data_IF_973813166434
#
_entry.id   IF_973813166434
#
_cell.length_a   1.000
_cell.length_b   1.000
_cell.length_c   1.000
_cell.angle_alpha   90.00
_cell.angle_beta   90.00
_cell.angle_gamma   90.00
#
_symmetry.space_group_name_H-M   'P 1'
#
loop_
_entity.id
_entity.type
_entity.pdbx_description
1 polymer ?
#
# COMPACT_ATOMS: atom_id res chain seq x y z
N UNK A 1 -16.49 53.67 5.26
CA UNK A 1 -15.43 53.18 6.23
C UNK A 1 -15.03 51.82 6.51
N UNK A 2 -15.33 51.19 5.14
CA UNK A 2 -15.05 49.85 5.45
C UNK A 2 -14.85 49.61 4.13
N UNK A 3 -13.60 49.48 3.84
CA UNK A 3 -12.96 48.60 2.81
C UNK A 3 -11.34 48.61 2.78
N UNK A 4 -11.29 47.64 2.86
CA UNK A 4 -9.41 47.03 2.98
C UNK A 4 -9.16 45.60 2.47
N UNK A 5 -9.37 45.36 1.22
CA UNK A 5 -8.04 44.30 0.85
C UNK A 5 -7.47 43.01 1.54
N UNK A 6 -8.54 41.69 0.81
CA UNK A 6 -7.22 40.59 0.62
C UNK A 6 -6.86 40.67 -1.08
N UNK A 7 -5.98 41.27 -1.01
CA UNK A 7 -5.47 40.79 -2.23
C UNK A 7 -4.22 38.82 -2.40
N UNK A 8 -5.24 38.58 -2.81
CA UNK A 8 -4.56 37.19 -3.15
C UNK A 8 -4.00 36.50 -4.09
N UNK A 9 -2.75 36.36 -4.05
CA UNK A 9 -1.73 36.06 -5.54
C UNK A 9 -2.14 34.70 -5.44
N UNK A 10 -2.65 34.82 -6.66
CA UNK A 10 -3.24 33.53 -7.43
C UNK A 10 -1.73 32.89 -8.41
N UNK A 11 -1.05 32.23 -7.55
CA UNK A 11 0.29 31.64 -8.42
C UNK A 11 -0.01 30.48 -8.93
N UNK A 12 -0.21 30.37 -10.13
CA UNK A 12 -0.69 29.33 -10.90
C UNK A 12 0.14 27.87 -10.78
N UNK A 13 -0.42 27.40 -9.70
CA UNK A 13 0.02 25.77 -9.60
C UNK A 13 -0.35 24.86 -11.20
N UNK A 14 0.54 24.45 -12.24
CA UNK A 14 0.17 23.52 -12.73
C UNK A 14 0.13 22.80 -12.55
N UNK A 15 -1.00 21.95 -12.00
CA UNK A 15 -1.10 20.82 -12.06
C UNK A 15 -0.55 19.92 -13.23
N UNK A 16 0.68 18.92 -12.65
CA UNK A 16 0.16 17.25 -13.94
C UNK A 16 -0.85 17.07 -13.89
N UNK A 17 -1.74 17.21 -14.84
CA UNK A 17 -2.97 16.27 -14.73
C UNK A 17 -2.40 14.71 -15.02
N UNK A 18 -1.83 14.02 -14.40
CA UNK A 18 -1.46 12.31 -14.50
C UNK A 18 -2.89 12.01 -15.12
N UNK A 19 -2.84 12.11 -16.60
CA UNK A 19 -3.93 11.53 -16.90
C UNK A 19 -4.06 9.57 -16.11
N UNK A 20 -5.09 9.53 -15.60
CA UNK A 20 -5.24 8.16 -15.00
C UNK A 20 -5.81 7.09 -16.12
N UNK A 21 -5.27 6.46 -17.07
CA UNK A 21 -5.91 5.73 -17.86
C UNK A 21 -6.58 4.24 -17.03
N UNK A 22 -7.68 4.22 -17.59
CA UNK A 22 -8.49 3.14 -16.71
C UNK A 22 -7.65 1.71 -17.19
N UNK A 23 -7.81 0.74 -16.28
CA UNK A 23 -7.16 -0.15 -15.89
C UNK A 23 -8.45 -0.93 -16.82
N UNK A 24 -7.32 -1.30 -17.75
CA UNK A 24 -7.88 -2.58 -18.60
C UNK A 24 -8.57 -3.84 -17.84
N UNK A 25 -9.91 -4.03 -17.62
CA UNK A 25 -10.49 -5.18 -17.38
C UNK A 25 -9.91 -6.19 -17.77
N UNK A 26 -9.11 -7.03 -16.72
CA UNK A 26 -8.65 -8.02 -16.82
C UNK A 26 -9.62 -9.18 -16.37
N UNK A 27 -10.26 -10.49 -17.02
CA UNK A 27 -11.09 -11.63 -16.93
C UNK A 27 -10.31 -12.34 -15.73
N UNK A 28 -9.59 -12.08 -14.96
CA UNK A 28 -8.75 -12.58 -14.01
C UNK A 28 -9.83 -13.25 -12.39
N UNK A 29 -10.87 -12.43 -12.54
CA UNK A 29 -12.08 -12.47 -11.65
C UNK A 29 -12.96 -13.81 -11.79
N UNK A 30 -13.08 -14.57 -12.82
CA UNK A 30 -13.90 -15.66 -13.55
C UNK A 30 -13.08 -16.86 -13.29
N UNK A 31 -12.04 -16.84 -13.18
CA UNK A 31 -11.28 -18.38 -13.06
C UNK A 31 -10.89 -18.66 -11.25
N UNK A 32 -10.75 -17.57 -10.81
CA UNK A 32 -10.61 -17.53 -9.05
C UNK A 32 -12.37 -18.13 -8.60
N UNK A 33 -13.06 -17.28 -9.04
CA UNK A 33 -14.33 -17.54 -8.73
C UNK A 33 -15.28 -19.18 -8.98
N UNK A 34 -15.02 -19.49 -10.24
CA UNK A 34 -15.10 -21.24 -10.36
C UNK A 34 -14.25 -22.20 -9.97
N UNK A 35 -12.98 -21.96 -9.45
CA UNK A 35 -12.27 -22.34 -8.61
C UNK A 35 -12.55 -22.38 -6.93
N UNK A 36 -13.03 -21.07 -6.71
CA UNK A 36 -14.02 -21.28 -5.23
C UNK A 36 -15.18 -21.91 -5.12
N UNK A 37 -16.01 -22.05 -6.18
CA UNK A 37 -17.65 -22.75 -6.46
C UNK A 37 -17.32 -24.30 -6.18
N UNK A 38 -16.19 -24.86 -7.20
CA UNK A 38 -15.73 -26.46 -7.32
C UNK A 38 -15.17 -26.63 -6.11
N UNK A 39 -14.18 -26.06 -5.92
CA UNK A 39 -13.38 -26.45 -4.43
C UNK A 39 -14.20 -26.76 -3.22
N UNK A 40 -15.85 -25.81 -2.84
CA UNK A 40 -16.08 -26.08 -1.62
C UNK A 40 -16.36 -27.49 -1.25
N UNK A 41 -15.96 -28.32 -2.00
CA UNK A 41 -16.49 -30.15 -1.54
C UNK A 41 -14.97 -30.36 -1.17
N UNK A 42 -14.14 -29.72 -1.56
CA UNK A 42 -12.83 -30.13 -1.06
C UNK A 42 -11.68 -28.98 -0.58
N UNK A 43 -11.68 -29.18 0.51
CA UNK A 43 -9.77 -27.85 1.17
C UNK A 43 -9.47 -28.70 1.77
N UNK A 44 -8.01 -28.95 0.81
CA UNK A 44 -6.52 -28.85 1.19
C UNK A 44 -5.77 -29.33 0.10
N UNK A 45 -4.33 -28.35 -0.06
CA UNK A 45 -3.72 -27.33 0.18
C UNK A 45 -3.44 -26.40 -0.92
N UNK A 46 -3.71 -25.14 -1.07
CA UNK A 46 -3.35 -24.22 -1.69
C UNK A 46 -3.34 -22.50 -1.48
N UNK A 47 -2.43 -22.38 -0.32
CA UNK A 47 -2.00 -21.43 -0.40
C UNK A 47 -0.77 -21.67 0.98
N UNK A 48 0.45 -21.93 -0.51
CA UNK A 48 2.11 -21.78 0.16
C UNK A 48 2.43 -20.68 -0.84
N UNK A 49 2.29 -19.71 -0.92
CA UNK A 49 3.27 -18.47 -1.71
C UNK A 49 3.02 -17.31 -0.77
N UNK A 50 3.56 -16.70 0.37
CA UNK A 50 3.90 -16.07 0.81
C UNK A 50 5.04 -16.17 2.38
N UNK A 51 6.52 -16.36 1.60
CA UNK A 51 7.23 -15.80 2.86
C UNK A 51 8.33 -14.69 1.80
N UNK A 52 8.07 -13.43 2.19
CA UNK A 52 9.04 -12.56 2.45
C UNK A 52 8.98 -11.12 3.17
N UNK A 53 8.65 -11.84 4.86
CA UNK A 53 8.48 -10.57 5.25
C UNK A 53 10.32 -10.47 5.99
N UNK A 54 10.73 -9.50 5.69
CA UNK A 54 12.49 -9.68 6.37
C UNK A 54 12.37 -9.02 7.48
N UNK A 55 13.23 -10.03 8.38
CA UNK A 55 14.01 -9.72 9.43
C UNK A 55 15.64 -8.78 9.17
N UNK A 56 15.02 -8.25 9.92
CA UNK A 56 16.50 -7.03 9.74
C UNK A 56 17.48 -8.28 11.21
N UNK A 57 18.46 -8.67 10.82
CA UNK A 57 19.56 -9.18 11.74
C UNK A 57 21.03 -9.60 10.73
N UNK A 58 22.14 -9.31 10.80
CA UNK A 58 23.13 -9.02 9.88
C UNK A 58 23.70 -10.59 9.50
N UNK A 59 24.49 -10.74 8.46
CA UNK A 59 25.90 -11.02 8.04
C UNK A 59 25.94 -12.78 7.05
N UNK A 60 26.49 -12.02 6.44
CA UNK A 60 27.28 -12.93 5.73
C UNK A 60 27.01 -14.51 4.45
N UNK A 61 27.40 -14.52 3.25
CA UNK A 61 28.18 -15.21 2.04
C UNK A 61 27.17 -16.09 1.92
N UNK A 62 27.46 -15.57 0.35
CA UNK A 62 27.71 -16.71 -0.87
C UNK A 62 26.79 -17.82 -1.39
N UNK A 63 26.87 -18.34 -2.71
CA UNK A 63 25.62 -18.50 -3.37
C UNK A 63 25.67 -20.19 -3.77
N UNK A 64 24.78 -20.77 -4.17
CA UNK A 64 24.41 -22.05 -5.21
C UNK A 64 23.50 -22.14 -5.66
N UNK A 65 23.73 -22.27 -7.07
CA UNK A 65 23.37 -22.69 -8.37
C UNK A 65 22.06 -23.79 -8.26
N UNK A 66 20.63 -23.30 -9.01
CA UNK A 66 19.96 -24.74 -9.13
C UNK A 66 19.16 -24.60 -10.67
N UNK A 67 19.59 -25.63 -11.30
CA UNK A 67 18.67 -25.54 -12.56
C UNK A 67 17.52 -26.18 -12.53
N UNK A 68 16.12 -25.77 -12.65
CA UNK A 68 14.70 -26.54 -13.13
C UNK A 68 14.65 -27.04 -14.24
N UNK A 69 14.32 -27.98 -14.86
CA UNK A 69 14.83 -28.59 -16.14
C UNK A 69 12.81 -28.94 -16.02
N UNK A 70 11.98 -28.75 -17.17
CA UNK A 70 10.59 -28.89 -17.48
C UNK A 70 10.26 -30.00 -17.77
N UNK A 71 10.01 -31.16 -17.26
CA UNK A 71 9.21 -32.32 -17.93
C UNK A 71 8.22 -32.31 -18.89
N UNK A 72 7.78 -32.32 -19.81
CA UNK A 72 6.43 -31.96 -20.92
C UNK A 72 6.08 -33.43 -20.87
N UNK A 73 5.13 -34.16 -20.30
CA UNK A 73 3.99 -34.92 -20.52
C UNK A 73 3.30 -35.09 -21.51
N UNK A 74 3.58 -35.68 -22.68
CA UNK A 74 2.95 -36.22 -23.70
C UNK A 74 1.22 -37.60 -23.17
N UNK A 75 0.60 -36.85 -23.49
CA UNK A 75 -0.52 -38.28 -23.58
C UNK A 75 -1.67 -38.04 -24.86
N UNK A 76 -0.84 -38.45 -25.70
CA UNK A 76 -2.02 -39.49 -26.41
C UNK A 76 -1.70 -40.45 -26.28
N UNK A 77 -3.28 -41.44 -25.94
CA UNK A 77 -3.73 -42.82 -25.62
C UNK A 77 -4.60 -43.03 -26.24
N UNK A 78 -4.97 -43.50 -27.42
CA UNK A 78 -5.88 -44.05 -28.02
C UNK A 78 -6.66 -45.30 -27.14
N UNK A 79 -8.31 -45.40 -27.47
CA UNK A 79 -8.78 -45.87 -26.86
C UNK A 79 -9.87 -46.77 -27.97
N UNK A 80 -10.16 -47.96 -27.78
CA UNK A 80 -10.89 -48.81 -29.12
C UNK A 80 -12.54 -48.67 -29.12
N UNK A 81 -12.83 -48.58 -30.44
CA UNK A 81 -14.71 -48.95 -30.52
C UNK A 81 -14.88 -50.15 -29.97
N UNK A 82 -15.78 -50.44 -29.31
CA UNK A 82 -16.53 -51.59 -29.43
C UNK A 82 -17.96 -52.02 -30.50
N UNK A 83 -17.72 -52.33 -31.68
CA UNK A 83 -19.39 -53.14 -32.18
C UNK A 83 -19.80 -54.18 -31.43
N UNK A 84 -21.08 -54.28 -30.85
CA UNK A 84 -21.68 -55.58 -30.23
C UNK A 84 -23.07 -55.48 -30.35
N UNK A 85 -23.62 -55.92 -31.33
CA UNK A 85 -25.15 -56.03 -31.34
C UNK A 85 -25.74 -57.16 -30.49
N UNK A 86 -26.80 -57.08 -29.31
CA UNK A 86 -27.53 -58.00 -28.58
C UNK A 86 -28.59 -57.17 -28.95
N UNK A 87 -29.77 -57.87 -29.38
CA UNK A 87 -30.91 -58.00 -29.35
C UNK A 87 -31.15 -58.68 -27.99
N UNK A 88 -32.02 -58.06 -27.17
CA UNK A 88 -33.18 -58.72 -26.18
C UNK A 88 -33.98 -58.02 -25.89
N UNK A 89 -35.39 -58.09 -26.32
CA UNK A 89 -36.48 -57.74 -25.81
C UNK A 89 -36.93 -58.41 -24.50
N UNK A 90 -36.46 -57.23 -23.63
CA UNK A 90 -37.47 -57.68 -22.33
C UNK A 90 -38.40 -56.44 -22.25
N UNK A 91 -39.65 -56.56 -22.41
CA UNK A 91 -40.98 -55.86 -22.07
C UNK A 91 -40.64 -55.44 -20.47
N UNK A 92 -40.56 -53.93 -19.91
CA UNK A 92 -40.70 -54.09 -19.10
C UNK A 92 -42.11 -53.17 -18.72
N UNK A 93 -43.12 -52.95 -17.43
CA UNK A 93 -43.70 -52.07 -18.04
C UNK A 93 -43.40 -50.27 -17.58
N UNK A 94 -43.61 -49.34 -17.92
CA UNK A 94 -43.62 -48.31 -18.23
C UNK A 94 -43.89 -47.69 -16.36
N UNK A 95 -42.64 -47.96 -15.86
CA UNK A 95 -42.74 -46.88 -14.46
C UNK A 95 -42.56 -45.77 -14.38
N UNK A 96 -43.29 -44.82 -14.93
CA UNK A 96 -43.58 -43.54 -15.27
C UNK A 96 -43.85 -42.83 -13.64
N UNK A 97 -43.37 -43.07 -12.68
CA UNK A 97 -44.01 -42.51 -11.72
C UNK A 97 -42.75 -42.23 -10.95
N UNK A 98 -41.19 -42.16 -11.07
CA UNK A 98 -40.07 -41.44 -10.34
C UNK A 98 -39.38 -40.25 -10.83
N UNK A 99 -39.73 -39.58 -12.28
CA UNK A 99 -38.96 -38.54 -13.19
C UNK A 99 -39.36 -37.45 -12.01
N UNK A 100 -40.34 -37.09 -11.54
CA UNK A 100 -40.59 -35.54 -10.75
C UNK A 100 -39.85 -35.55 -9.56
N UNK A 101 -39.78 -36.21 -9.14
CA UNK A 101 -38.78 -36.53 -7.07
C UNK A 101 -37.32 -36.32 -8.05
N UNK A 102 -36.59 -36.21 -8.75
CA UNK A 102 -35.22 -36.10 -9.61
C UNK A 102 -35.17 -34.58 -10.27
N UNK A 103 -36.17 -34.08 -10.71
CA UNK A 103 -36.09 -32.59 -11.31
C UNK A 103 -36.24 -31.50 -10.07
N UNK A 104 -36.93 -31.88 -9.05
CA UNK A 104 -37.11 -30.97 -7.60
C UNK A 104 -35.44 -31.18 -6.88
N UNK A 105 -34.66 -32.23 -6.90
CA UNK A 105 -33.58 -32.02 -6.29
C UNK A 105 -32.48 -30.81 -7.41
N UNK A 106 -32.70 -31.68 -8.09
CA UNK A 106 -31.75 -30.66 -9.32
C UNK A 106 -32.26 -29.32 -9.10
N UNK A 107 -33.14 -29.15 -9.10
CA UNK A 107 -33.68 -27.14 -8.91
C UNK A 107 -33.31 -26.89 -7.76
N UNK A 108 -33.59 -27.64 -6.49
CA UNK A 108 -33.13 -26.67 -5.04
C UNK A 108 -31.36 -26.65 -5.38
N UNK A 109 -30.54 -27.60 -5.96
CA UNK A 109 -28.80 -27.82 -6.45
C UNK A 109 -29.22 -26.64 -7.14
N UNK A 110 -29.76 -26.33 -7.99
CA UNK A 110 -29.52 -25.31 -8.72
C UNK A 110 -29.62 -23.59 -8.08
N UNK A 111 -30.42 -24.05 -7.78
CA UNK A 111 -30.71 -22.65 -6.76
C UNK A 111 -29.84 -22.26 -5.11
N UNK A 112 -29.52 -23.58 -4.97
CA UNK A 112 -28.63 -23.21 -3.77
C UNK A 112 -27.26 -22.95 -4.81
N UNK A 113 -26.65 -23.23 -5.46
CA UNK A 113 -25.70 -22.79 -6.65
C UNK A 113 -25.32 -21.43 -6.40
N UNK A 114 -26.56 -20.71 -7.30
CA UNK A 114 -27.08 -19.46 -7.42
C UNK A 114 -26.62 -18.76 -6.01
N UNK A 115 -27.48 -18.74 -4.92
CA UNK A 115 -27.04 -18.33 -3.88
C UNK A 115 -25.56 -18.30 -3.38
N UNK A 116 -25.34 -19.24 -3.59
CA UNK A 116 -23.59 -19.57 -3.41
C UNK A 116 -22.75 -19.01 -3.83
N UNK A 117 -22.92 -18.56 -5.39
CA UNK A 117 -22.47 -17.79 -6.22
C UNK A 117 -22.42 -16.41 -5.51
N UNK A 118 -23.83 -15.90 -5.35
CA UNK A 118 -24.30 -14.65 -5.56
C UNK A 118 -23.63 -13.84 -3.86
N UNK A 119 -23.73 -14.42 -3.11
CA UNK A 119 -23.25 -14.23 -1.66
C UNK A 119 -21.26 -14.36 -1.68
N UNK A 120 -20.88 -15.55 -2.38
CA UNK A 120 -19.55 -14.98 -2.66
C UNK A 120 -18.87 -14.01 -3.61
N UNK A 121 -19.46 -13.47 -4.50
CA UNK A 121 -19.38 -12.52 -5.25
C UNK A 121 -19.26 -11.49 -4.75
N UNK A 122 -20.41 -11.22 -3.86
CA UNK A 122 -20.61 -10.10 -2.89
C UNK A 122 -19.43 -9.69 -2.24
N UNK A 123 -19.00 -11.24 -1.65
CA UNK A 123 -18.01 -10.91 -0.40
C UNK A 123 -16.55 -10.56 -0.72
N UNK A 124 -16.42 -11.12 -1.91
CA UNK A 124 -15.15 -11.37 -3.03
C UNK A 124 -14.93 -9.26 -3.67
N UNK A 125 -15.88 -9.48 -3.88
CA UNK A 125 -16.07 -8.33 -4.85
C UNK A 125 -15.94 -6.90 -4.04
N UNK A 126 -16.58 -7.02 -2.64
CA UNK A 126 -16.25 -5.86 -1.32
C UNK A 126 -14.72 -5.81 -1.04
N UNK A 127 -14.03 -7.36 -0.51
CA UNK A 127 -12.66 -7.88 0.01
C UNK A 127 -11.90 -6.81 -1.29
N UNK A 128 -12.50 -7.08 -2.28
CA UNK A 128 -11.27 -6.93 -3.34
C UNK A 128 -11.12 -5.39 -3.16
N UNK A 129 -12.49 -4.46 -3.72
CA UNK A 129 -12.51 -3.13 -3.35
C UNK A 129 -11.64 -2.23 -2.18
N UNK A 130 -11.89 -3.14 -0.58
CA UNK A 130 -10.84 -2.70 0.20
C UNK A 130 -9.69 -2.93 0.38
N UNK A 131 -9.14 -4.06 -0.27
CA UNK A 131 -7.69 -4.51 -0.05
C UNK A 131 -7.02 -3.73 -1.66
N UNK A 132 -7.71 -3.28 -2.72
CA UNK A 132 -7.31 -2.46 -3.85
C UNK A 132 -7.05 -0.73 -2.90
N UNK A 133 -7.85 -0.64 -1.66
CA UNK A 133 -7.90 0.70 -1.01
C UNK A 133 -6.75 0.96 -0.39
N UNK A 134 -6.44 -0.53 0.50
CA UNK A 134 -5.15 -0.84 1.32
C UNK A 134 -4.34 -0.38 -0.02
N UNK A 135 -3.64 -1.06 -0.44
CA UNK A 135 -2.63 -1.05 -2.12
C UNK A 135 -2.48 0.68 -1.96
N UNK A 136 -3.43 1.11 -2.38
CA UNK A 136 -3.56 2.61 -2.75
C UNK A 136 -2.91 3.61 -1.94
N UNK A 137 -3.05 3.32 -0.23
CA UNK A 137 -3.11 4.20 0.52
C UNK A 137 -1.08 3.97 1.37
N UNK A 138 -0.96 2.64 1.00
CA UNK A 138 0.09 1.85 1.43
C UNK A 138 1.51 2.73 -0.03
N UNK A 139 0.94 2.33 -0.96
CA UNK A 139 1.61 3.14 -2.24
C UNK A 139 1.76 5.01 -2.01
N UNK A 140 1.14 5.50 -1.44
CA UNK A 140 0.85 7.00 -1.13
C UNK A 140 1.51 7.33 -0.20
N UNK A 141 1.48 6.67 0.93
CA UNK A 141 2.31 6.04 2.16
C UNK A 141 3.98 6.48 1.93
N UNK A 142 4.08 5.27 0.93
CA UNK A 142 5.66 5.13 0.79
C UNK A 142 6.02 6.84 -0.17
N UNK A 143 5.21 7.25 -1.48
CA UNK A 143 5.47 8.39 -2.31
C UNK A 143 6.34 9.41 -1.26
N UNK A 144 4.79 9.37 -0.25
CA UNK A 144 4.94 10.82 0.86
C UNK A 144 6.20 10.76 1.37
N UNK A 145 6.61 9.55 2.36
CA UNK A 145 8.26 9.55 2.98
C UNK A 145 9.64 9.39 1.87
N UNK A 146 9.55 8.91 0.60
CA UNK A 146 10.17 9.41 0.02
C UNK A 146 10.26 10.62 -0.92
N UNK A 147 9.49 11.35 -1.30
CA UNK A 147 9.77 12.41 -2.34
C UNK A 147 9.53 13.26 -1.48
N UNK A 148 8.44 13.39 -0.42
CA UNK A 148 8.49 15.15 0.62
C UNK A 148 9.49 15.17 1.65
N UNK A 149 9.91 13.90 1.89
CA UNK A 149 10.92 13.86 2.70
C UNK A 149 12.17 14.06 2.55
N UNK A 150 12.46 13.62 1.10
CA UNK A 150 13.84 14.01 0.48
C UNK A 150 13.94 15.42 -0.27
N UNK A 151 13.10 15.98 -0.03
CA UNK A 151 12.53 17.40 -0.35
C UNK A 151 13.35 18.52 1.29
N UNK A 152 12.55 17.66 2.12
CA UNK A 152 13.13 18.42 3.77
C UNK A 152 14.61 17.90 3.95
N UNK A 153 14.86 16.76 3.85
CA UNK A 153 16.80 16.31 3.88
C UNK A 153 17.07 17.39 2.84
N UNK A 154 17.06 17.43 2.25
CA UNK A 154 17.71 18.36 0.80
C UNK A 154 18.06 20.22 1.37
N UNK A 155 16.44 20.47 1.83
CA UNK A 155 16.82 22.05 2.89
C UNK A 155 17.32 21.39 3.68
N UNK A 156 17.43 21.00 4.82
CA UNK A 156 18.38 20.64 5.58
C UNK A 156 19.52 20.47 6.00
N UNK A 157 20.28 19.10 4.50
CA UNK A 157 21.58 20.09 4.12
C UNK A 157 22.36 20.79 3.73
N UNK A 158 21.59 21.52 2.77
CA UNK A 158 21.69 23.00 2.55
C UNK A 158 21.58 24.21 3.56
N UNK A 159 20.85 23.93 4.44
CA UNK A 159 21.15 24.82 5.60
C UNK A 159 22.19 24.32 6.77
N UNK A 160 22.53 23.00 6.88
CA UNK A 160 23.69 22.77 7.43
C UNK A 160 24.95 23.00 7.22
N UNK A 161 24.97 23.09 5.49
CA UNK A 161 26.44 23.97 4.87
C UNK A 161 26.60 25.28 4.91
N UNK A 162 25.26 25.98 4.93
CA UNK A 162 25.15 27.13 4.72
C UNK A 162 25.85 28.11 6.48
N UNK A 163 25.50 27.03 7.27
CA UNK A 163 25.51 27.45 8.87
C UNK A 163 27.23 26.83 8.71
N UNK A 164 27.48 25.65 8.27
CA UNK A 164 28.79 25.37 8.81
C UNK A 164 28.96 24.95 10.02
N UNK A 165 28.70 25.41 11.21
CA UNK A 165 29.44 24.73 12.14
C UNK A 165 27.94 24.19 13.21
N UNK A 166 27.87 23.19 13.61
CA UNK A 166 27.34 21.93 13.75
C UNK A 166 26.59 22.91 15.29
N UNK A 167 26.94 23.33 16.00
CA UNK A 167 26.65 24.48 17.20
C UNK A 167 25.33 25.08 16.77
N UNK A 168 25.78 25.92 15.54
CA UNK A 168 24.54 27.01 14.95
C UNK A 168 23.28 25.98 13.92
N UNK A 169 23.97 24.88 13.52
CA UNK A 169 23.02 24.04 13.07
C UNK A 169 21.86 23.70 14.08
N UNK A 170 22.58 23.06 15.33
CA UNK A 170 21.62 22.54 16.00
C UNK A 170 20.55 23.56 16.76
N UNK A 171 21.08 24.74 16.99
CA UNK A 171 20.44 26.19 17.43
C UNK A 171 19.49 26.38 16.51
N UNK A 172 19.38 26.28 14.69
CA UNK A 172 18.72 26.27 13.94
C UNK A 172 17.38 25.11 13.88
N UNK A 173 18.13 23.48 14.09
CA UNK A 173 16.58 22.87 14.65
C UNK A 173 15.75 23.01 15.95
N UNK A 174 16.51 23.52 16.77
CA UNK A 174 15.59 24.00 17.75
C UNK A 174 15.02 25.39 17.68
N UNK A 175 15.32 26.38 17.25
CA UNK A 175 14.06 26.90 16.61
C UNK A 175 13.00 26.35 15.97
N UNK A 176 13.29 25.56 14.74
CA UNK A 176 12.10 25.39 13.87
C UNK A 176 11.32 24.39 14.15
N UNK A 177 11.73 24.03 15.48
CA UNK A 177 11.21 22.88 16.04
C UNK A 177 11.22 21.36 15.74
N UNK A 178 12.85 21.12 14.88
CA UNK A 178 12.43 19.60 14.31
C UNK A 178 13.31 18.54 15.06
N UNK A 179 13.38 17.55 14.65
CA UNK A 179 14.12 16.84 15.51
C UNK A 179 15.63 16.43 14.52
N UNK A 180 16.38 16.05 15.69
CA UNK A 180 17.51 16.30 14.62
C UNK A 180 18.13 14.66 14.21
N UNK A 181 16.86 13.56 14.14
CA UNK A 181 17.05 12.43 13.71
C UNK A 181 16.52 12.46 12.15
N UNK A 182 16.25 13.44 11.90
CA UNK A 182 15.61 13.95 10.36
C UNK A 182 16.92 13.90 9.28
N UNK A 183 17.91 14.17 9.94
CA UNK A 183 19.48 14.56 9.10
C UNK A 183 19.60 13.25 8.97
N UNK A 184 19.55 12.45 9.70
CA UNK A 184 20.58 11.16 9.29
C UNK A 184 19.59 10.08 8.21
N UNK A 185 20.24 10.12 7.16
CA UNK A 185 19.90 9.38 5.99
C UNK A 185 19.99 7.97 6.47
N UNK A 186 18.68 7.21 7.22
CA UNK A 186 18.76 5.98 6.89
C UNK A 186 18.77 5.60 5.58
N UNK A 187 18.73 6.15 4.37
CA UNK A 187 18.74 5.32 3.22
C UNK A 187 20.10 5.11 2.69
N UNK A 188 21.13 5.37 3.59
CA UNK A 188 22.81 4.97 3.32
C UNK A 188 22.99 5.53 2.02
N UNK A 189 21.64 6.63 0.96
CA UNK A 189 22.12 7.89 -0.06
C UNK A 189 23.15 9.22 0.51
N UNK A 190 24.47 8.37 -0.10
CA UNK A 190 24.96 10.13 0.16
C UNK A 190 24.89 11.16 -0.78
N UNK A 191 23.64 11.76 -0.13
CA UNK A 191 23.45 12.67 -0.71
C UNK A 191 24.55 14.03 -1.04
N UNK A 192 25.02 14.37 -2.02
CA UNK A 192 26.37 14.69 -2.95
C UNK A 192 26.84 15.72 -1.95
N UNK A 193 28.10 15.98 -1.43
CA UNK A 193 28.79 16.36 -0.56
C UNK A 193 29.08 17.40 -1.08
N UNK A 194 28.95 18.06 -2.51
CA UNK A 194 29.26 18.59 -3.26
C UNK A 194 28.35 20.21 -3.24
N UNK A 195 28.61 20.79 -2.70
CA UNK A 195 28.21 22.24 -2.88
C UNK A 195 26.93 22.47 -3.87
N UNK A 196 28.01 22.17 -4.75
CA UNK A 196 27.67 23.11 -6.45
C UNK A 196 26.57 22.67 -7.15
N UNK A 197 26.32 21.25 -6.42
CA UNK A 197 25.13 20.22 -6.48
C UNK A 197 23.71 20.50 -5.74
N UNK A 198 24.04 21.12 -4.53
CA UNK A 198 23.09 21.57 -3.37
C UNK A 198 22.20 22.65 -4.38
N UNK A 199 23.08 23.38 -4.33
CA UNK A 199 22.60 25.10 -4.91
C UNK A 199 22.61 25.40 -6.45
N UNK A 200 22.69 24.26 -7.09
CA UNK A 200 22.32 24.39 -8.56
C UNK A 200 21.19 24.99 -9.12
N UNK A 201 19.97 25.03 -8.14
CA UNK A 201 18.65 25.60 -8.95
C UNK A 201 18.31 26.63 -8.18
N UNK A 202 19.78 27.23 -7.11
CA UNK A 202 18.86 28.36 -6.11
C UNK A 202 20.07 29.17 -6.06
N UNK A 203 20.03 30.26 -6.65
CA UNK A 203 20.50 31.32 -6.52
C UNK A 203 20.24 32.47 -6.12
N UNK A 204 21.03 33.01 -4.67
CA UNK A 204 20.83 34.19 -4.02
C UNK A 204 20.93 35.55 -4.86
N UNK A 205 20.26 36.41 -4.74
CA UNK A 205 19.86 37.71 -5.21
C UNK A 205 20.75 38.69 -4.21
N UNK A 206 21.40 39.89 -4.82
CA UNK A 206 22.19 40.90 -4.17
C UNK A 206 23.12 41.54 -4.48
N UNK A 207 23.43 42.58 -4.11
CA UNK A 207 24.62 43.00 -4.62
C UNK A 207 25.49 42.66 -3.91
N UNK A 208 26.10 42.51 -2.50
CA UNK A 208 27.00 42.33 -1.63
C UNK A 208 26.94 40.82 -1.38
N UNK A 209 28.29 40.23 -1.15
CA UNK A 209 28.39 38.81 -0.47
C UNK A 209 27.31 38.37 0.04
N UNK A 210 27.92 39.23 1.33
CA UNK A 210 26.60 39.14 2.67
C UNK A 210 24.87 38.98 1.68
N UNK A 211 24.95 40.10 1.32
CA UNK A 211 22.99 39.84 0.93
C UNK A 211 22.91 38.93 0.12
N UNK A 212 23.48 38.25 -0.82
CA UNK A 212 23.62 37.01 -1.53
C UNK A 212 23.04 36.23 -0.59
N UNK A 213 24.25 35.61 0.71
CA UNK A 213 24.02 34.60 1.36
C UNK A 213 23.30 34.75 2.12
N UNK A 214 22.70 35.87 3.07
CA UNK A 214 21.69 35.85 3.09
C UNK A 214 20.06 35.63 2.89
N UNK A 215 19.84 36.33 1.59
CA UNK A 215 18.89 35.77 0.30
C UNK A 215 18.80 34.25 0.06
N UNK A 216 20.19 34.29 0.14
CA UNK A 216 19.98 32.27 0.14
C UNK A 216 19.66 31.61 1.24
N UNK A 217 20.15 32.11 2.13
CA UNK A 217 19.34 30.98 3.52
C UNK A 217 18.12 31.57 3.65
N UNK A 218 17.39 32.58 3.06
CA UNK A 218 16.36 32.85 3.14
C UNK A 218 15.18 32.00 2.02
N UNK A 219 15.89 31.37 1.14
CA UNK A 219 15.19 30.43 0.33
C UNK A 219 15.06 29.36 0.12
N UNK A 220 16.34 29.10 1.13
CA UNK A 220 16.31 27.76 1.86
C UNK A 220 15.27 27.57 3.03
N UNK A 221 14.74 28.20 3.47
CA UNK A 221 14.27 28.32 4.65
C UNK A 221 12.51 28.38 4.10
N UNK A 222 12.26 29.21 3.08
CA UNK A 222 10.88 29.13 2.51
C UNK A 222 10.75 28.11 1.81
N UNK A 223 11.67 27.09 1.24
CA UNK A 223 11.74 25.67 0.68
C UNK A 223 10.97 25.31 1.64
N UNK A 224 12.18 24.91 3.13
CA UNK A 224 11.93 24.05 3.81
C UNK A 224 10.55 24.58 4.04
N UNK A 225 9.84 25.25 4.71
CA UNK A 225 8.74 25.79 5.51
C UNK A 225 7.60 24.98 4.47
N UNK A 226 7.40 25.34 2.92
CA UNK A 226 6.61 25.10 1.71
C UNK A 226 6.50 23.52 2.18
N UNK A 227 8.37 22.55 1.90
CA UNK A 227 8.26 21.03 2.11
C UNK A 227 7.31 20.63 3.28
N UNK A 228 7.56 21.33 4.67
CA UNK A 228 6.93 20.50 5.90
C UNK A 228 5.67 21.09 5.57
N UNK A 229 4.97 22.41 5.04
CA UNK A 229 3.50 22.02 4.81
C UNK A 229 2.99 21.17 4.23
N UNK A 230 3.92 20.95 2.98
CA UNK A 230 3.09 20.27 2.20
C UNK A 230 3.26 18.85 3.09
N UNK A 231 4.53 18.54 3.64
CA UNK A 231 4.27 17.27 4.36
C UNK A 231 3.49 17.38 5.58
N UNK A 232 2.96 17.74 6.26
CA UNK A 232 1.88 18.08 7.69
C UNK A 232 0.09 17.75 6.47
N UNK A 233 0.25 18.45 5.59
CA UNK A 233 -1.17 18.00 4.69
C UNK A 233 -1.14 17.05 4.50
N UNK A 234 -0.28 16.15 3.59
CA UNK A 234 -0.24 14.74 3.00
C UNK A 234 -0.56 13.68 4.05
N UNK A 235 0.31 14.03 5.42
CA UNK A 235 -0.17 13.11 6.80
C UNK A 235 -1.19 13.55 7.21
N UNK A 236 -1.80 14.46 7.36
CA UNK A 236 -3.58 14.64 7.98
C UNK A 236 -4.03 13.78 6.69
N UNK A 237 -4.39 14.21 5.48
CA UNK A 237 -4.93 13.52 4.26
C UNK A 237 -4.52 11.70 4.50
N UNK A 238 -3.60 11.20 4.73
CA UNK A 238 -3.61 9.82 4.72
C UNK A 238 -3.76 9.59 6.10
N UNK A 239 -3.60 9.74 7.09
CA UNK A 239 -4.56 9.92 8.97
C UNK A 239 -6.06 9.88 8.08
N UNK A 240 -6.83 10.76 7.79
CA UNK A 240 -8.27 10.64 7.05
C UNK A 240 -8.22 9.28 5.79
N UNK A 241 -7.63 9.12 5.36
CA UNK A 241 -7.90 7.81 4.45
C UNK A 241 -7.67 6.53 5.38
N UNK A 242 -6.73 6.48 5.94
CA UNK A 242 -6.83 5.41 7.09
C UNK A 242 -7.72 5.12 7.91
N UNK A 243 -8.61 6.00 8.45
CA UNK A 243 -10.03 6.04 9.37
C UNK A 243 -11.15 5.99 8.09
N UNK A 244 -11.11 6.29 7.09
CA UNK A 244 -11.86 5.81 6.58
C UNK A 244 -12.20 4.27 6.03
N UNK A 245 -10.79 3.52 5.55
CA UNK A 245 -10.41 2.30 5.06
C UNK A 245 -10.66 1.51 6.28
N UNK A 246 -10.22 2.24 7.88
CA UNK A 246 -10.54 1.33 8.75
C UNK A 246 -12.44 1.31 9.53
N UNK A 247 -12.95 2.66 8.87
CA UNK A 247 -14.24 2.28 9.17
C UNK A 247 -15.45 1.03 8.07
N UNK A 248 -14.74 1.18 6.69
CA UNK A 248 -14.86 0.20 5.86
C UNK A 248 -14.83 -0.76 5.53
N UNK A 249 -13.80 -1.41 6.64
CA UNK A 249 -13.08 -2.80 7.17
C UNK A 249 -14.08 -3.26 8.36
N UNK A 250 -14.75 -2.32 9.42
CA UNK A 250 -15.51 -2.50 10.31
C UNK A 250 -17.05 -2.61 9.66
N UNK A 251 -17.82 -2.02 8.98
CA UNK A 251 -18.57 -1.91 8.44
C UNK A 251 -18.80 -3.26 6.84
N UNK A 252 -17.68 -3.57 6.75
CA UNK A 252 -17.73 -4.83 5.73
C UNK A 252 -17.57 -6.52 7.13
N UNK A 253 -16.88 -6.02 7.87
CA UNK A 253 -17.09 -7.61 8.64
C UNK A 253 -18.53 -7.25 9.51
N UNK A 254 -19.27 -6.22 9.94
CA UNK A 254 -20.78 -6.17 10.25
C UNK A 254 -21.57 -6.49 9.38
N UNK A 255 -21.61 -6.14 8.46
CA UNK A 255 -21.97 -6.58 6.82
C UNK A 255 -22.23 -8.07 6.43
N UNK A 256 -21.00 -8.54 6.67
CA UNK A 256 -20.80 -10.06 6.24
C UNK A 256 -20.32 -10.43 7.51
N UNK A 257 -21.21 -11.15 8.16
CA UNK A 257 -21.52 -12.33 9.06
C UNK A 257 -20.71 -13.08 8.87
N UNK A 258 -19.38 -13.89 8.34
CA UNK A 258 -18.98 -14.90 7.85
C UNK A 258 -19.32 -15.86 8.83
N UNK A 259 -19.72 -16.20 9.92
CA UNK A 259 -20.31 -16.89 11.19
C UNK A 259 -21.15 -17.70 10.21
N UNK A 260 -22.27 -16.89 10.17
CA UNK A 260 -23.79 -16.24 9.83
C UNK A 260 -23.56 -17.19 8.14
N UNK A 261 -22.76 -16.57 7.44
CA UNK A 261 -22.72 -17.42 6.51
C UNK A 261 -22.72 -18.36 5.73
N UNK A 262 -21.26 -18.66 6.68
CA UNK A 262 -20.85 -20.11 6.54
C UNK A 262 -21.98 -21.46 7.08
N UNK A 263 -22.20 -21.05 8.11
CA UNK A 263 -23.61 -21.85 8.87
C UNK A 263 -24.26 -22.16 7.91
N UNK A 264 -25.44 -20.87 7.39
CA UNK A 264 -26.19 -20.79 6.27
C UNK A 264 -25.88 -21.66 5.06
N UNK A 265 -24.70 -21.61 4.34
CA UNK A 265 -24.29 -22.46 3.45
C UNK A 265 -23.74 -24.15 3.68
N UNK A 266 -23.24 -24.17 4.96
CA UNK A 266 -23.63 -25.29 5.51
C UNK A 266 -24.74 -26.58 5.61
N UNK A 267 -26.50 -25.28 5.78
CA UNK A 267 -27.25 -26.18 5.63
C UNK A 267 -27.75 -26.85 4.47
N UNK A 268 -27.45 -26.16 3.49
CA UNK A 268 -27.53 -26.36 2.02
C UNK A 268 -26.39 -27.99 1.68
N UNK A 269 -25.32 -27.84 2.08
CA UNK A 269 -24.34 -28.85 2.19
C UNK A 269 -25.42 -30.10 3.13
N UNK A 270 -26.01 -29.88 4.11
CA UNK A 270 -26.34 -31.05 4.94
C UNK A 270 -27.63 -32.27 4.24
N UNK A 271 -28.49 -31.04 2.98
CA UNK A 271 -29.37 -31.78 2.32
C UNK A 271 -28.18 -33.03 1.42
N UNK A 272 -27.10 -33.16 0.75
CA UNK A 272 -26.47 -33.47 0.01
C UNK A 272 -25.29 -34.40 0.87
N UNK A 273 -24.74 -34.17 1.73
CA UNK A 273 -24.31 -35.09 2.86
C UNK A 273 -24.62 -36.22 3.46
N UNK A 274 -25.91 -36.13 3.47
CA UNK A 274 -26.63 -37.62 4.07
C UNK A 274 -26.40 -38.73 2.98
N UNK A 275 -26.36 -38.27 1.74
CA UNK A 275 -25.93 -39.03 0.68
C UNK A 275 -24.54 -39.97 0.76
N UNK A 276 -23.43 -38.68 1.20
CA UNK A 276 -21.88 -39.20 1.40
C UNK A 276 -21.57 -39.21 2.74
N UNK A 277 -21.60 -39.51 4.04
CA UNK A 277 -21.50 -39.62 5.07
C UNK A 277 -20.99 -41.25 4.60
N UNK A 278 -21.18 -42.15 3.80
CA UNK A 278 -20.56 -43.55 3.48
C UNK A 278 -19.35 -43.46 2.68
N UNK A 279 -18.54 -42.23 2.51
CA UNK A 279 -16.99 -42.46 1.66
C UNK A 279 -16.34 -41.56 2.06
N UNK A 280 -16.18 -40.85 3.18
CA UNK A 280 -14.83 -39.50 3.17
C UNK A 280 -14.52 -39.76 4.81
N UNK A 281 -13.38 -40.72 4.84
CA UNK A 281 -12.42 -40.03 5.33
C UNK A 281 -11.80 -38.91 5.47
N UNK A 282 -11.45 -38.56 7.10
CA UNK A 282 -11.22 -37.38 7.59
C UNK A 282 -10.72 -36.26 7.34
N UNK A 283 -11.01 -34.99 7.10
CA UNK A 283 -10.86 -33.88 6.63
C UNK A 283 -9.61 -33.02 6.87
N UNK A 284 -8.44 -32.88 7.09
CA UNK A 284 -7.60 -32.37 7.23
C UNK A 284 -7.54 -30.75 8.19
N UNK A 285 -8.15 -30.59 9.04
CA UNK A 285 -8.14 -29.43 9.52
C UNK A 285 -7.23 -29.58 10.61
N UNK A 286 -6.45 -28.36 9.98
CA UNK A 286 -4.77 -28.00 10.81
C UNK A 286 -5.58 -27.42 11.89
N UNK A 287 -4.99 -28.14 13.19
CA UNK A 287 -6.40 -28.04 14.53
C UNK A 287 -5.95 -26.59 14.89
N UNK A 288 -6.71 -25.51 14.97
CA UNK A 288 -6.15 -24.23 15.99
C UNK A 288 -6.54 -23.01 15.37
N UNK A 289 -6.76 -23.31 13.58
CA UNK A 289 -6.97 -21.74 13.05
C UNK A 289 -8.47 -22.04 12.23
N UNK A 290 -9.25 -21.04 13.03
CA UNK A 290 -10.12 -20.48 12.29
C UNK A 290 -10.01 -20.02 10.84
N UNK A 291 -10.99 -20.73 10.02
CA UNK A 291 -11.21 -20.31 8.38
C UNK A 291 -11.53 -19.24 8.76
N UNK A 292 -12.69 -18.44 9.32
CA UNK A 292 -12.88 -17.29 9.51
C UNK A 292 -11.94 -16.24 9.81
N UNK A 293 -10.82 -16.48 10.39
CA UNK A 293 -9.98 -15.70 10.67
C UNK A 293 -8.75 -15.30 9.32
N UNK A 294 -8.57 -16.45 8.55
CA UNK A 294 -8.40 -16.30 7.29
C UNK A 294 -9.01 -15.47 6.21
N UNK A 295 -10.18 -15.26 6.26
CA UNK A 295 -10.77 -14.65 5.33
C UNK A 295 -11.19 -12.80 5.83
N UNK A 296 -10.88 -12.78 7.03
CA UNK A 296 -10.93 -11.58 7.85
C UNK A 296 -9.76 -10.57 7.18
N UNK A 297 -10.13 -9.19 6.90
CA UNK A 297 -9.30 -8.11 6.43
C UNK A 297 -9.04 -7.57 7.96
N UNK A 298 -6.96 -7.45 7.61
CA UNK A 298 -7.01 -7.09 8.43
C UNK A 298 -6.60 -5.47 8.05
N UNK A 299 -6.57 -4.63 9.35
CA UNK A 299 -6.82 -3.27 9.01
C UNK A 299 -5.22 -2.45 8.80
N UNK A 300 -4.31 -1.78 7.99
CA UNK A 300 -3.16 -1.31 7.11
C UNK A 300 -2.56 -0.55 8.69
N UNK A 301 -1.15 -0.71 8.21
CA UNK A 301 -0.67 0.06 9.41
C UNK A 301 -0.96 1.38 9.54
N UNK A 302 -0.87 2.25 10.46
CA UNK A 302 -1.48 3.29 10.69
C UNK A 302 -0.46 4.24 10.50
N UNK A 303 -0.98 5.74 9.68
CA UNK A 303 0.34 6.92 9.38
C UNK A 303 1.47 6.91 10.08
N UNK A 304 0.96 7.20 11.65
CA UNK A 304 1.89 6.93 12.61
C UNK A 304 3.03 6.09 12.81
N UNK A 305 2.89 4.88 12.49
CA UNK A 305 4.08 3.70 12.62
C UNK A 305 5.48 4.04 11.56
N UNK A 306 4.70 4.61 10.08
CA UNK A 306 5.75 4.99 9.13
C UNK A 306 6.35 6.44 9.42
N UNK A 307 5.61 7.20 9.52
CA UNK A 307 5.90 8.72 8.88
C UNK A 307 5.79 9.16 10.60
N UNK A 308 6.84 10.23 11.05
CA UNK A 308 7.10 10.86 11.76
C UNK A 308 6.18 11.99 12.05
N UNK A 309 5.37 12.56 13.00
CA UNK A 309 4.49 13.79 13.11
C UNK A 309 5.87 15.05 13.42
N UNK A 310 5.62 15.89 12.35
CA UNK A 310 6.62 17.32 11.86
C UNK A 310 5.85 18.53 13.02
N UNK A 311 6.45 18.75 13.56
CA UNK A 311 5.55 20.39 14.36
C UNK A 311 5.80 21.31 13.13
N UNK A 312 4.70 22.53 13.02
CA UNK A 312 4.77 23.44 12.18
C UNK A 312 6.31 24.23 12.32
N UNK A 313 6.92 24.87 11.08
CA UNK A 313 7.94 25.42 11.47
C UNK A 313 7.64 26.97 11.61
N UNK A 314 8.16 27.69 12.27
CA UNK A 314 8.09 29.05 12.46
C UNK A 314 7.65 29.75 10.92
N UNK A 315 6.90 30.97 10.48
CA UNK A 315 6.77 31.39 9.55
C UNK A 315 7.86 32.75 9.27
N UNK A 316 8.54 33.05 8.51
CA UNK A 316 9.44 33.89 8.15
C UNK A 316 9.69 34.94 8.78
N UNK A 317 8.59 35.50 9.21
CA UNK A 317 7.97 36.66 9.85
C UNK A 317 8.85 36.53 11.20
N UNK A 318 8.50 35.37 11.98
CA UNK A 318 8.95 35.19 13.26
C UNK A 318 10.45 34.80 13.58
N UNK A 319 10.59 34.18 12.15
CA UNK A 319 11.91 33.21 12.26
C UNK A 319 13.53 34.15 11.37
N UNK A 320 12.69 35.13 10.90
CA UNK A 320 13.69 36.78 10.37
C UNK A 320 14.82 36.82 11.11
N UNK A 321 14.80 37.49 12.47
CA UNK A 321 15.36 37.99 13.32
C UNK A 321 16.49 36.42 13.77
N UNK A 322 15.98 35.55 14.37
CA UNK A 322 16.72 34.78 15.07
C UNK A 322 17.63 34.05 13.64
N UNK A 323 17.02 33.55 12.80
CA UNK A 323 18.02 33.57 11.28
C UNK A 323 18.60 34.15 10.95
N UNK A 324 18.68 35.35 11.18
CA UNK A 324 19.60 36.59 10.62
C UNK A 324 20.83 36.27 11.73
N UNK A 325 20.86 36.39 13.07
CA UNK A 325 21.64 36.23 13.90
C UNK A 325 22.23 34.99 13.77
N UNK A 326 21.83 33.66 13.27
CA UNK A 326 22.52 33.08 13.12
C UNK A 326 23.57 33.01 11.77
N UNK A 327 23.02 33.11 11.10
CA UNK A 327 23.80 33.72 9.58
C UNK A 327 24.95 34.67 9.83
N UNK A 328 24.43 35.47 10.33
CA UNK A 328 25.56 36.34 10.90
C UNK A 328 26.94 36.27 11.26
N UNK A 329 26.84 34.89 12.21
CA UNK A 329 27.42 34.23 13.32
C UNK A 329 28.39 33.34 11.95
N UNK A 330 27.41 32.72 11.01
CA UNK A 330 28.15 31.82 10.20
C UNK A 330 28.65 32.82 9.17
N UNK A 331 28.32 33.61 8.93
CA UNK A 331 29.02 34.25 7.87
C UNK A 331 30.39 35.08 8.29
N UNK A 332 30.59 35.23 9.94
CA UNK A 332 31.90 35.89 10.38
C UNK A 332 33.04 34.63 9.85
N UNK A 333 32.53 33.98 10.54
CA UNK A 333 33.34 32.28 10.74
C UNK A 333 33.77 32.30 9.36
N UNK A 334 32.83 32.55 8.19
CA UNK A 334 33.33 32.47 6.07
C UNK A 334 34.11 33.55 6.09
N UNK A 335 34.13 34.44 6.84
CA UNK A 335 35.23 35.56 6.31
C UNK A 335 36.37 35.31 6.86
N UNK A 336 36.63 34.66 8.15
CA UNK A 336 38.18 34.25 8.68
C UNK A 336 38.97 33.01 8.21
N UNK A 337 37.82 31.92 7.65
CA UNK A 337 38.39 30.93 6.57
C UNK A 337 38.99 31.40 5.51
N UNK A 338 38.48 32.56 5.29
CA UNK A 338 38.52 32.72 3.71
C UNK A 338 39.93 33.02 3.57
N UNK A 339 41.05 33.47 4.58
CA UNK A 339 42.35 33.30 3.66
C UNK A 339 42.88 31.88 3.30
N UNK A 340 42.00 31.11 3.16
CA UNK A 340 42.09 29.49 2.73
C UNK A 340 41.35 28.99 1.32
N UNK A 341 40.70 29.66 0.52
CA UNK A 341 39.73 29.28 -0.65
C UNK A 341 38.77 30.32 -0.95
N UNK A 342 38.39 29.77 -2.11
CA UNK A 342 37.40 30.41 -3.02
C UNK A 342 35.47 30.61 -3.48
N UNK A 343 35.24 31.28 -2.88
CA UNK A 343 33.99 31.98 -2.79
C UNK A 343 33.43 33.30 -3.29
#
# INVERSE_FOLDING_TARGET
MVELLTGVHRKRRRFLAVKRTPPEKADATSLQLNAFANNLNDIGPLFDMRRNVVPCTASSHSPIHEKYQVNVINKDTILPKPTGRHLFARNNPPTHRYTWFFDMEDFINAFAHEVKLEIANRYFGFRTGIEGEIQDYLARLHDVDGQIAAGIRLDLLRMRFLLHQERLFQAFLSFAGLPEGLTEDQSGRQLSSRPGELFAEMKGEGLTRWRRYRDLAFRVYLSLVDNITAYRQAYLDLGKEYQEICTRINDFHRNNDLTGILSFLQTFDTATAERLKFLHTEPYHRPGIHPDQELRIAPPCPVESLLPDLAAVPPLKQAKKPLTALLEAAFAFHRDCRQAGPF
#
